data_IF_275399634129
#
_entry.id   IF_275399634129
#
_cell.length_a   1.000
_cell.length_b   1.000
_cell.length_c   1.000
_cell.angle_alpha   90.00
_cell.angle_beta   90.00
_cell.angle_gamma   90.00
#
_symmetry.space_group_name_H-M   'P 1'
#
loop_
_entity.id
_entity.type
_entity.pdbx_description
1 polymer ?
#
# COMPACT_ATOMS: atom_id res chain seq x y z
N UNK A 1 -0.75 12.09 -0.55
CA UNK A 1 -0.67 11.60 -1.59
C UNK A 1 0.16 11.29 -1.84
N UNK A 2 0.35 10.38 -3.22
CA UNK A 2 1.19 9.16 -3.45
C UNK A 2 2.79 10.13 -3.86
N UNK A 3 2.07 11.33 -4.26
CA UNK A 3 3.57 12.38 -4.92
C UNK A 3 4.24 13.33 -2.97
N UNK A 4 3.55 13.33 -2.18
CA UNK A 4 4.39 13.92 -0.97
C UNK A 4 5.03 12.60 -0.80
N UNK A 5 4.63 11.51 -0.76
CA UNK A 5 5.42 9.94 -0.11
C UNK A 5 6.66 9.94 -0.90
N UNK A 6 6.30 9.94 -2.39
CA UNK A 6 7.35 10.11 -2.91
C UNK A 6 8.50 10.94 -2.96
N UNK A 7 8.15 12.40 -2.58
CA UNK A 7 8.67 13.42 -2.02
C UNK A 7 9.67 12.90 -1.48
N UNK A 8 9.15 12.32 -0.10
CA UNK A 8 9.36 12.21 1.58
C UNK A 8 10.43 11.16 0.92
N UNK A 9 10.58 9.74 0.05
CA UNK A 9 11.72 8.97 0.05
C UNK A 9 12.44 9.49 -0.74
N UNK A 10 12.27 10.21 -1.94
CA UNK A 10 13.43 10.81 -1.77
C UNK A 10 14.70 12.04 -1.45
N UNK A 11 13.51 12.79 -0.47
CA UNK A 11 14.52 13.08 0.48
C UNK A 11 15.52 12.37 1.38
N UNK A 12 14.63 11.51 1.68
CA UNK A 12 15.43 10.79 2.46
C UNK A 12 16.88 9.98 1.46
N UNK A 13 16.72 9.78 0.06
CA UNK A 13 17.82 9.13 -0.43
C UNK A 13 17.33 7.40 -0.68
N UNK A 14 15.86 7.22 -0.39
CA UNK A 14 15.87 5.84 -0.39
C UNK A 14 16.22 5.66 -2.28
N UNK A 15 16.50 4.05 -2.30
CA UNK A 15 16.76 3.57 -3.93
C UNK A 15 14.82 3.84 -4.60
N UNK A 16 15.29 4.14 -5.80
CA UNK A 16 14.05 4.18 -6.69
C UNK A 16 13.02 2.71 -6.28
N UNK A 17 13.48 1.85 -6.87
CA UNK A 17 12.99 0.31 -6.74
C UNK A 17 12.28 0.34 -5.50
N UNK A 18 12.77 1.04 -4.26
CA UNK A 18 11.32 0.92 -2.90
C UNK A 18 10.60 1.99 -2.66
N UNK A 19 9.98 2.50 -3.63
CA UNK A 19 9.39 3.39 -3.78
C UNK A 19 7.71 2.62 -4.07
N UNK A 20 6.74 3.47 -3.20
CA UNK A 20 5.73 2.66 -3.32
C UNK A 20 5.01 3.22 -4.62
N UNK A 21 4.66 1.93 -5.60
CA UNK A 21 3.93 2.50 -7.04
C UNK A 21 2.20 3.02 -6.47
N UNK A 22 1.67 2.59 -5.33
CA UNK A 22 1.00 2.78 -5.56
C UNK A 22 0.41 3.13 -3.38
N UNK A 23 -1.03 3.68 -2.93
CA UNK A 23 -1.16 4.11 -2.17
C UNK A 23 -2.68 3.69 -1.62
N UNK A 24 -3.35 3.25 -0.55
CA UNK A 24 -4.74 2.54 -0.38
C UNK A 24 -4.62 3.30 1.00
N UNK A 25 -5.39 4.36 1.74
CA UNK A 25 -5.24 4.46 2.63
C UNK A 25 -6.65 4.31 3.30
N UNK A 26 -6.51 3.04 4.35
CA UNK A 26 -7.66 2.23 4.72
C UNK A 26 -8.04 3.23 6.35
N UNK A 27 -9.33 2.48 7.04
CA UNK A 27 -9.50 3.35 8.19
C UNK A 27 -8.39 2.97 9.27
N UNK A 28 -8.48 1.05 9.15
CA UNK A 28 -8.06 0.39 10.04
C UNK A 28 -6.98 -0.91 9.61
N UNK A 29 -5.82 -1.19 10.35
CA UNK A 29 -5.21 -2.02 9.33
C UNK A 29 -5.84 -3.63 10.13
N UNK A 30 -5.73 -4.51 9.40
CA UNK A 30 -5.95 -5.95 9.99
C UNK A 30 -4.77 -6.39 11.00
N UNK A 31 -5.49 -6.83 12.12
CA UNK A 31 -4.37 -7.08 13.49
C UNK A 31 -5.22 -8.58 14.12
N UNK A 32 -4.04 -9.55 14.51
CA UNK A 32 -4.40 -10.25 15.35
C UNK A 32 -5.37 -10.11 16.45
N UNK A 33 -5.65 -10.71 17.13
CA UNK A 33 -5.62 -10.71 18.77
C UNK A 33 -4.64 -10.30 19.94
N UNK A 34 -3.38 -10.16 19.44
CA UNK A 34 -2.18 -9.64 19.58
C UNK A 34 -1.80 -8.77 19.12
N UNK A 35 -2.90 -7.88 18.36
CA UNK A 35 -2.42 -6.42 17.37
C UNK A 35 -1.72 -6.69 16.58
N UNK A 36 -0.71 -7.65 16.12
CA UNK A 36 -0.22 -8.17 14.73
C UNK A 36 -0.76 -7.36 13.50
N UNK A 37 -0.29 -6.84 12.77
CA UNK A 37 -0.96 -6.60 11.55
C UNK A 37 -0.67 -7.75 10.99
N UNK A 38 -2.01 -8.22 9.91
CA UNK A 38 -2.15 -9.29 9.35
C UNK A 38 -1.61 -8.93 7.61
N UNK A 39 -0.31 -9.20 7.38
CA UNK A 39 -0.29 -8.37 5.92
C UNK A 39 -0.55 -9.46 5.07
N UNK A 40 -0.98 -10.62 5.21
CA UNK A 40 -1.29 -11.11 4.08
C UNK A 40 -2.86 -10.64 3.71
N UNK A 41 -3.62 -10.68 4.21
CA UNK A 41 -5.24 -9.81 3.90
C UNK A 41 -4.67 -8.36 3.56
N UNK A 42 -3.64 -7.60 3.69
CA UNK A 42 -3.45 -6.76 2.78
C UNK A 42 -3.30 -6.74 1.63
N UNK A 43 -1.99 -7.89 1.28
CA UNK A 43 -1.95 -8.34 0.23
C UNK A 43 -3.15 -8.82 -0.90
N UNK A 44 -3.74 -9.49 -0.37
CA UNK A 44 -5.07 -10.10 -0.67
C UNK A 44 -6.39 -9.20 -1.63
N UNK A 45 -6.64 -7.99 -0.61
CA UNK A 45 -6.96 -6.62 -0.51
C UNK A 45 -6.43 -5.75 -1.57
N UNK A 46 -5.43 -5.80 -2.01
CA UNK A 46 -4.74 -4.99 -2.86
C UNK A 46 -4.59 -5.63 -4.25
N UNK A 47 -4.59 -6.83 -4.14
CA UNK A 47 -4.71 -7.39 -5.29
C UNK A 47 -6.44 -7.80 -5.97
N UNK A 48 -7.11 -7.86 -5.46
CA UNK A 48 -8.49 -7.50 -5.43
C UNK A 48 -8.81 -6.30 -5.77
N UNK A 49 -8.16 -5.29 -5.29
CA UNK A 49 -8.58 -3.53 -5.85
C UNK A 49 -7.96 -3.51 -7.32
N UNK A 50 -6.66 -4.55 -7.68
CA UNK A 50 -6.11 -3.94 -8.95
C UNK A 50 -7.06 -4.69 -10.03
N UNK A 51 -7.30 -6.03 -9.40
CA UNK A 51 -8.63 -6.99 -10.38
C UNK A 51 -9.41 -5.92 -10.82
N UNK A 52 -10.23 -5.31 -9.87
CA UNK A 52 -11.46 -4.49 -10.00
C UNK A 52 -11.09 -3.13 -11.24
N UNK A 53 -10.15 -2.82 -10.89
CA UNK A 53 -9.23 -1.79 -12.30
C UNK A 53 -9.05 -1.78 -13.52
N UNK A 54 -9.49 -3.50 -13.38
CA UNK A 54 -8.54 -3.48 -15.01
C UNK A 54 -9.73 -4.17 -15.59
N UNK A 55 -11.07 -4.81 -15.12
CA UNK A 55 -11.82 -4.96 -15.38
C UNK A 55 -13.31 -3.93 -15.26
N UNK A 56 -12.86 -2.53 -15.26
CA UNK A 56 -13.54 -1.68 -15.42
C UNK A 56 -13.23 -0.86 -16.42
N UNK A 57 -12.18 -1.09 -17.20
CA UNK A 57 -11.46 -0.37 -18.49
C UNK A 57 -11.60 -1.60 -19.65
#
# INVERSE_FOLDING_TARGET
TLEEVIAFFSRKRVAKYKYPERIVIVEKLPRTASGKVQKFLLRQDIIERLRQEHTAV
#
